data_IF_332058286250
#
_entry.id   IF_332058286250
#
_cell.length_a   1.000
_cell.length_b   1.000
_cell.length_c   1.000
_cell.angle_alpha   90.00
_cell.angle_beta   90.00
_cell.angle_gamma   90.00
#
_symmetry.space_group_name_H-M   'P 1'
#
loop_
_entity.id
_entity.type
_entity.pdbx_description
1 polymer ?
#
# COMPACT_ATOMS: atom_id res chain seq x y z
N UNK A 1 29.52 5.22 -3.02
CA UNK A 1 29.85 4.19 -4.52
C UNK A 1 29.07 4.16 -5.59
N UNK A 2 29.30 5.14 -6.22
CA UNK A 2 27.72 5.10 -7.34
C UNK A 2 27.99 4.15 -8.07
N UNK A 3 26.34 3.79 -8.93
CA UNK A 3 26.31 3.15 -9.81
C UNK A 3 26.22 3.26 -11.23
N UNK A 4 27.88 3.09 -12.04
CA UNK A 4 27.95 3.21 -13.23
C UNK A 4 27.27 2.69 -14.24
N UNK A 5 26.75 3.57 -15.07
CA UNK A 5 26.36 3.42 -16.21
C UNK A 5 26.59 1.86 -17.29
N UNK A 6 25.57 1.03 -16.78
CA UNK A 6 25.77 -0.04 -17.11
C UNK A 6 24.43 -0.20 -17.28
N UNK A 7 24.34 -0.21 -18.87
CA UNK A 7 22.96 -0.59 -19.69
C UNK A 7 23.13 -1.88 -19.88
N UNK A 8 24.16 -3.02 -19.41
CA UNK A 8 23.99 -4.58 -19.68
C UNK A 8 23.26 -5.52 -18.25
N UNK A 9 23.00 -4.33 -17.28
CA UNK A 9 22.24 -5.22 -16.58
C UNK A 9 20.73 -5.60 -16.55
N UNK A 10 20.46 -4.70 -17.78
CA UNK A 10 18.88 -4.64 -18.61
C UNK A 10 18.10 -5.99 -19.40
N UNK A 11 19.68 -6.63 -20.08
CA UNK A 11 20.05 -7.66 -20.70
C UNK A 11 19.70 -8.55 -20.56
N UNK A 12 20.32 -9.00 -19.06
CA UNK A 12 20.28 -10.44 -18.64
C UNK A 12 18.92 -10.37 -18.04
N UNK A 13 17.98 -9.81 -17.74
CA UNK A 13 16.58 -10.75 -17.22
C UNK A 13 16.62 -11.93 -17.92
N UNK A 14 16.66 -12.94 -17.45
CA UNK A 14 15.94 -14.14 -18.16
C UNK A 14 14.99 -14.68 -17.56
N UNK A 15 13.13 -14.94 -18.11
CA UNK A 15 12.52 -15.59 -17.58
C UNK A 15 12.99 -16.47 -17.26
N UNK A 16 12.98 -17.27 -15.98
CA UNK A 16 13.06 -18.60 -15.60
C UNK A 16 11.37 -19.10 -15.77
N UNK A 17 11.56 -20.57 -16.75
CA UNK A 17 10.50 -21.28 -16.23
C UNK A 17 10.63 -21.64 -15.21
N UNK A 18 10.02 -21.42 -13.87
CA UNK A 18 9.65 -22.19 -13.20
C UNK A 18 8.73 -23.85 -13.18
N UNK A 19 9.14 -25.14 -12.37
CA UNK A 19 8.11 -25.92 -13.37
C UNK A 19 7.09 -25.74 -12.68
N UNK A 20 5.97 -25.66 -12.78
CA UNK A 20 4.74 -25.19 -12.32
C UNK A 20 4.15 -27.04 -11.59
N UNK A 21 4.43 -27.74 -10.61
CA UNK A 21 3.68 -28.66 -10.61
C UNK A 21 2.20 -28.51 -10.31
N UNK A 22 1.74 -27.55 -9.84
CA UNK A 22 0.33 -27.06 -9.99
C UNK A 22 -0.02 -26.46 -11.44
N UNK A 23 0.05 -26.89 -12.29
CA UNK A 23 -0.59 -26.07 -13.69
C UNK A 23 -1.11 -27.45 -14.22
N UNK A 24 -1.07 -28.22 -13.56
CA UNK A 24 -2.18 -29.44 -14.39
C UNK A 24 -3.04 -29.56 -13.47
N UNK A 25 -3.52 -28.71 -12.26
CA UNK A 25 -4.50 -28.88 -11.33
C UNK A 25 -5.20 -27.78 -11.80
N UNK A 26 -4.84 -26.78 -12.39
CA UNK A 26 -5.78 -25.35 -12.82
C UNK A 26 -6.13 -25.89 -14.36
N UNK A 27 -6.32 -26.69 -14.85
CA UNK A 27 -6.82 -27.47 -15.56
C UNK A 27 -8.33 -26.63 -15.57
N UNK A 28 -9.09 -26.32 -17.17
CA UNK A 28 -10.17 -25.94 -17.18
C UNK A 28 -11.15 -25.63 -16.62
N UNK A 29 -11.53 -24.36 -16.87
CA UNK A 29 -12.84 -23.55 -17.11
C UNK A 29 -12.87 -23.65 -18.39
N UNK A 30 -13.97 -24.43 -18.74
CA UNK A 30 -14.67 -24.25 -20.00
C UNK A 30 -15.19 -23.41 -20.18
N UNK A 31 -15.09 -23.36 -20.89
CA UNK A 31 -15.93 -22.28 -21.64
C UNK A 31 -17.64 -22.75 -22.36
N UNK A 32 -18.36 -22.88 -21.68
CA UNK A 32 -19.57 -23.05 -22.15
C UNK A 32 -20.76 -22.51 -22.69
N UNK A 33 -20.02 -21.60 -22.81
CA UNK A 33 -21.17 -20.39 -23.52
C UNK A 33 -20.54 -19.82 -25.03
N UNK A 34 -20.22 -20.85 -25.74
CA UNK A 34 -20.07 -20.01 -27.13
C UNK A 34 -20.31 -21.49 -27.99
N UNK A 35 -21.70 -22.37 -28.35
CA UNK A 35 -22.19 -22.98 -29.21
C UNK A 35 -21.46 -23.05 -30.23
N UNK A 36 -20.81 -22.24 -30.96
CA UNK A 36 -20.44 -22.34 -32.68
C UNK A 36 -18.44 -23.13 -32.56
N UNK A 37 -18.11 -22.60 -31.41
CA UNK A 37 -16.82 -23.31 -31.03
C UNK A 37 -16.51 -24.24 -30.26
N UNK A 38 -17.71 -24.85 -29.82
CA UNK A 38 -17.44 -25.51 -28.45
C UNK A 38 -18.14 -27.16 -29.43
N UNK A 39 -18.87 -27.45 -30.38
CA UNK A 39 -19.28 -28.53 -31.36
C UNK A 39 -17.91 -28.87 -32.34
N UNK A 40 -17.75 -28.37 -32.25
CA UNK A 40 -16.42 -28.56 -33.45
C UNK A 40 -14.71 -28.60 -33.29
N UNK A 41 -14.46 -28.14 -31.65
CA UNK A 41 -12.93 -28.04 -30.88
C UNK A 41 -13.08 -28.29 -29.49
N UNK A 42 -11.72 -28.79 -29.29
CA UNK A 42 -11.69 -28.56 -27.95
C UNK A 42 -10.85 -27.38 -27.28
N UNK A 43 -11.67 -26.35 -26.33
CA UNK A 43 -11.67 -25.13 -26.26
C UNK A 43 -10.91 -25.11 -25.00
N UNK A 44 -9.77 -24.74 -24.64
CA UNK A 44 -9.17 -24.58 -23.40
C UNK A 44 -8.50 -23.36 -23.16
N UNK A 45 -8.24 -22.89 -22.05
CA UNK A 45 -8.04 -21.60 -20.84
C UNK A 45 -6.67 -22.35 -20.77
N UNK A 46 -5.39 -21.07 -21.50
CA UNK A 46 -4.14 -21.77 -20.44
C UNK A 46 -3.62 -20.04 -20.25
N UNK A 47 -3.34 -20.11 -18.93
CA UNK A 47 -2.79 -19.11 -18.05
C UNK A 47 -1.41 -19.46 -18.32
N UNK A 48 -0.38 -17.84 -18.96
CA UNK A 48 0.76 -17.83 -19.58
C UNK A 48 1.56 -16.77 -18.31
N UNK A 49 2.83 -16.50 -17.97
CA UNK A 49 3.18 -15.44 -17.31
C UNK A 49 3.06 -14.27 -18.20
N UNK A 50 3.15 -13.36 -17.93
CA UNK A 50 3.00 -11.84 -18.58
C UNK A 50 4.47 -12.02 -18.77
N UNK A 51 5.40 -11.91 -18.52
CA UNK A 51 6.97 -11.69 -18.50
C UNK A 51 7.76 -10.59 -17.38
N UNK A 52 8.04 -9.76 -17.35
CA UNK A 52 8.72 -9.25 -16.53
C UNK A 52 7.87 -8.17 -15.63
N UNK A 53 7.57 -8.08 -14.36
CA UNK A 53 6.88 -7.32 -13.85
C UNK A 53 7.47 -6.29 -12.79
N UNK A 54 7.29 -4.95 -12.83
CA UNK A 54 7.93 -4.20 -11.84
C UNK A 54 6.95 -3.90 -10.67
N UNK A 55 7.40 -4.15 -9.64
CA UNK A 55 6.71 -4.13 -8.36
C UNK A 55 7.47 -2.78 -7.60
N UNK A 56 6.51 -1.64 -6.94
CA UNK A 56 7.08 -0.63 -6.86
C UNK A 56 6.38 -0.29 -4.91
N UNK A 57 7.17 -0.76 -4.17
CA UNK A 57 6.49 -0.95 -2.39
C UNK A 57 6.35 0.45 -1.99
N UNK A 58 5.27 1.05 -0.88
CA UNK A 58 5.53 1.79 0.07
C UNK A 58 6.38 1.80 1.04
N UNK A 59 6.15 2.92 1.96
CA UNK A 59 7.05 3.05 3.00
C UNK A 59 6.26 2.26 4.41
N UNK A 60 5.32 1.92 4.52
CA UNK A 60 4.28 2.41 5.37
C UNK A 60 4.03 0.68 6.04
N UNK A 61 4.28 -0.19 5.11
CA UNK A 61 4.17 -1.34 5.34
C UNK A 61 5.38 -1.91 3.88
N UNK A 62 6.30 -1.77 4.79
CA UNK A 62 7.81 -2.37 3.40
C UNK A 62 7.77 -3.31 2.94
N UNK A 63 7.71 -4.11 4.08
CA UNK A 63 7.86 -5.83 3.53
C UNK A 63 6.63 -6.30 2.73
N UNK A 64 5.20 -5.99 3.24
CA UNK A 64 4.19 -6.37 3.23
C UNK A 64 3.82 -6.30 1.17
N UNK A 65 3.81 -5.01 0.96
CA UNK A 65 3.50 -4.33 -0.15
C UNK A 65 4.46 -4.29 -0.97
N UNK A 66 5.66 -4.93 -0.82
CA UNK A 66 6.20 -5.11 -2.04
C UNK A 66 6.83 -7.04 -2.29
N UNK A 67 6.30 -7.84 -0.89
CA UNK A 67 6.76 -8.97 -0.99
C UNK A 67 5.47 -10.01 -1.22
N UNK A 68 4.63 -9.20 -0.86
CA UNK A 68 3.22 -10.09 -1.40
C UNK A 68 3.00 -10.06 -2.43
N UNK A 69 2.77 -8.62 -3.56
CA UNK A 69 2.58 -8.71 -5.19
C UNK A 69 4.03 -9.58 -5.76
N UNK A 70 5.22 -9.33 -5.06
CA UNK A 70 6.42 -10.79 -5.75
C UNK A 70 5.69 -11.93 -5.56
N UNK A 71 5.61 -12.44 -4.69
CA UNK A 71 5.06 -13.64 -4.14
C UNK A 71 3.92 -14.05 -5.50
N UNK A 72 2.88 -13.12 -5.30
CA UNK A 72 2.08 -13.54 -6.73
C UNK A 72 2.32 -13.42 -7.97
N UNK A 73 3.20 -12.44 -8.10
CA UNK A 73 4.09 -12.87 -9.47
C UNK A 73 4.88 -13.81 -10.05
N UNK A 74 5.84 -13.91 -8.92
CA UNK A 74 6.63 -15.37 -8.89
C UNK A 74 5.26 -16.93 -9.29
N UNK A 75 4.51 -16.54 -8.34
CA UNK A 75 3.77 -18.20 -8.49
C UNK A 75 2.97 -18.02 -9.83
N UNK A 76 3.20 -16.57 -10.93
CA UNK A 76 2.72 -16.94 -11.81
C UNK A 76 3.79 -17.08 -12.81
N UNK A 77 4.91 -16.95 -12.95
CA UNK A 77 6.13 -17.79 -13.35
C UNK A 77 6.68 -16.16 -14.01
N UNK A 78 6.45 -15.18 -13.55
CA UNK A 78 6.97 -14.31 -14.19
C UNK A 78 8.49 -13.95 -13.12
N UNK A 79 9.45 -12.90 -13.69
CA UNK A 79 10.34 -12.26 -13.26
C UNK A 79 9.77 -11.05 -13.15
N UNK A 80 10.70 -10.79 -11.94
CA UNK A 80 10.29 -9.80 -11.01
C UNK A 80 11.33 -8.29 -10.77
N UNK A 81 11.30 -7.56 -11.25
CA UNK A 81 12.24 -6.28 -10.61
C UNK A 81 11.46 -5.35 -9.31
N UNK A 82 12.06 -5.25 -8.39
CA UNK A 82 11.42 -4.91 -7.03
C UNK A 82 12.17 -3.63 -6.33
N UNK A 83 11.23 -2.39 -6.45
CA UNK A 83 12.34 -1.24 -5.73
C UNK A 83 11.07 -0.82 -4.40
N UNK A 84 12.02 -1.07 -3.71
CA UNK A 84 11.39 -0.48 -2.23
C UNK A 84 11.50 1.03 -1.72
N UNK A 85 10.57 1.39 -0.96
CA UNK A 85 10.45 2.69 -0.51
C UNK A 85 12.01 3.14 -0.36
N UNK A 86 12.46 4.40 -0.94
CA UNK A 86 13.66 4.89 0.08
C UNK A 86 13.40 5.84 1.81
N UNK A 87 12.14 6.09 1.71
CA UNK A 87 11.28 6.42 3.01
C UNK A 87 12.06 5.13 4.23
N UNK A 88 11.87 4.26 3.83
CA UNK A 88 11.48 3.00 4.73
C UNK A 88 13.12 2.65 4.71
N UNK A 89 14.46 3.21 5.08
CA UNK A 89 15.67 3.04 4.84
C UNK A 89 16.23 1.74 5.43
N UNK A 90 15.81 1.34 6.85
CA UNK A 90 15.99 0.35 7.43
C UNK A 90 15.97 -1.00 6.79
N UNK A 91 13.94 -0.98 6.45
CA UNK A 91 13.63 -1.88 5.71
C UNK A 91 14.14 -2.05 4.22
N UNK A 92 14.33 -1.03 3.28
CA UNK A 92 14.92 -0.92 2.31
C UNK A 92 16.67 -1.58 2.33
N UNK A 93 17.39 -1.30 3.37
CA UNK A 93 18.84 -2.14 3.73
C UNK A 93 18.47 -3.50 4.10
N UNK A 94 17.87 -3.81 4.94
CA UNK A 94 17.68 -4.93 5.20
C UNK A 94 17.43 -5.84 3.88
N UNK A 95 15.79 -5.37 2.73
CA UNK A 95 16.32 -6.15 1.74
C UNK A 95 17.32 -6.34 0.50
N UNK A 96 17.88 -5.03 0.57
CA UNK A 96 18.59 -5.19 -0.18
C UNK A 96 19.95 -6.50 0.06
N UNK A 97 20.02 -6.42 1.41
CA UNK A 97 21.16 -7.45 1.85
C UNK A 97 20.40 -9.28 1.20
N UNK A 98 19.04 -9.32 1.76
CA UNK A 98 18.36 -10.10 1.80
C UNK A 98 18.12 -10.97 0.52
N UNK A 99 17.52 -9.79 -0.44
CA UNK A 99 16.82 -10.49 -1.72
C UNK A 99 18.46 -11.23 -2.63
N UNK A 100 19.33 -10.66 -2.44
CA UNK A 100 20.57 -11.47 -3.43
C UNK A 100 21.10 -12.43 -2.88
N UNK A 101 20.92 -12.84 -1.47
CA UNK A 101 21.09 -13.95 -0.87
C UNK A 101 20.82 -15.06 -0.88
N UNK A 102 19.20 -14.91 -1.05
CA UNK A 102 18.18 -15.94 -0.75
C UNK A 102 16.76 -16.19 -2.12
N UNK A 103 17.40 -15.22 -3.00
CA UNK A 103 16.39 -15.17 -4.08
C UNK A 103 17.58 -15.31 -5.48
N UNK A 104 16.72 -15.63 -6.15
CA UNK A 104 17.91 -16.49 -7.77
C UNK A 104 17.73 -14.74 -8.65
N UNK A 105 18.48 -14.63 -8.46
CA UNK A 105 19.26 -12.88 -9.27
C UNK A 105 19.24 -13.15 -11.25
N UNK A 106 18.53 -14.04 -11.33
CA UNK A 106 18.42 -13.82 -13.12
C UNK A 106 16.96 -13.92 -13.08
N UNK A 107 16.25 -14.25 -12.06
CA UNK A 107 14.66 -13.69 -12.26
C UNK A 107 14.05 -13.07 -11.50
N UNK A 108 15.04 -12.34 -10.58
CA UNK A 108 14.16 -11.76 -9.54
C UNK A 108 15.67 -10.54 -8.84
N UNK A 109 15.29 -9.63 -9.30
CA UNK A 109 16.27 -8.00 -9.17
C UNK A 109 15.64 -7.32 -8.06
N UNK A 110 16.82 -6.58 -7.32
CA UNK A 110 15.93 -4.83 -6.39
C UNK A 110 16.71 -4.15 -7.00
N UNK A 111 15.60 -3.00 -6.91
CA UNK A 111 16.70 -1.82 -7.36
C UNK A 111 16.59 -0.88 -6.31
N UNK A 112 17.22 0.27 -5.80
CA UNK A 112 17.16 1.52 -5.10
C UNK A 112 17.02 2.43 -5.42
N UNK A 113 16.48 3.48 -4.82
CA UNK A 113 16.68 5.42 -5.18
C UNK A 113 15.18 5.80 -5.15
N UNK A 114 15.45 6.73 -5.24
CA UNK A 114 14.36 8.04 -4.92
C UNK A 114 13.63 8.20 -6.48
N UNK A 115 12.93 9.77 -6.68
CA UNK A 115 11.83 10.02 -7.74
C UNK A 115 12.53 9.90 -9.65
N UNK A 116 14.02 10.24 -9.10
CA UNK A 116 14.47 10.40 -10.57
C UNK A 116 14.74 8.92 -10.77
N UNK A 117 15.71 7.80 -9.72
CA UNK A 117 15.95 6.72 -10.22
C UNK A 117 14.46 6.02 -10.83
N UNK A 118 13.59 6.53 -10.23
CA UNK A 118 12.67 5.84 -10.61
C UNK A 118 11.76 5.96 -11.83
N UNK A 119 12.54 7.32 -12.14
CA UNK A 119 12.00 8.08 -13.42
C UNK A 119 13.07 6.79 -14.66
N UNK A 120 14.43 6.74 -14.35
CA UNK A 120 14.71 6.41 -15.19
C UNK A 120 14.36 4.46 -15.39
N UNK A 121 14.14 3.89 -13.88
CA UNK A 121 13.58 3.07 -14.24
C UNK A 121 12.27 2.52 -15.03
N UNK A 122 11.42 3.95 -15.51
CA UNK A 122 10.43 3.81 -16.14
C UNK A 122 10.53 3.75 -17.29
N UNK A 123 11.69 4.46 -18.15
CA UNK A 123 12.25 4.76 -18.97
C UNK A 123 11.97 2.98 -20.35
N UNK A 124 12.34 1.90 -19.43
CA UNK A 124 12.12 0.99 -19.71
C UNK A 124 10.73 0.09 -19.83
N UNK A 125 10.48 -0.26 -20.50
CA UNK A 125 9.19 -1.67 -20.91
C UNK A 125 9.45 -2.79 -20.02
N UNK A 126 8.22 -2.64 -19.03
CA UNK A 126 8.00 -3.65 -18.44
C UNK A 126 6.23 -4.41 -18.75
N UNK A 127 6.10 -5.35 -18.95
CA UNK A 127 4.80 -6.30 -18.93
C UNK A 127 4.15 -6.31 -18.06
N UNK A 128 4.27 -5.75 -17.00
CA UNK A 128 2.98 -5.60 -15.69
C UNK A 128 3.92 -4.30 -14.82
N UNK A 129 3.48 -3.49 -14.17
CA UNK A 129 3.52 -2.47 -12.82
C UNK A 129 2.62 -3.07 -12.04
N UNK A 130 2.99 -2.85 -10.96
CA UNK A 130 2.42 -2.95 -9.88
C UNK A 130 2.41 -1.93 -8.54
N UNK A 131 1.91 -0.77 -8.14
CA UNK A 131 2.16 0.18 -7.95
C UNK A 131 1.24 0.58 -6.63
N UNK A 132 1.97 0.88 -4.94
CA UNK A 132 1.61 1.06 -3.95
C UNK A 132 2.46 2.09 -3.91
N UNK A 133 0.86 3.58 -3.54
CA UNK A 133 1.56 4.68 -3.00
C UNK A 133 0.54 5.73 -3.28
N UNK A 134 0.70 7.02 -3.46
CA UNK A 134 -0.04 8.25 -3.71
C UNK A 134 -0.85 8.26 -4.70
N UNK A 135 -1.62 8.81 -5.09
CA UNK A 135 -2.47 9.11 -6.41
C UNK A 135 -1.24 10.37 -7.52
N UNK A 136 -0.87 11.14 -6.73
CA UNK A 136 -0.18 11.85 -7.48
C UNK A 136 1.03 11.13 -8.23
N UNK A 137 1.63 10.33 -7.69
CA UNK A 137 2.78 9.54 -7.59
C UNK A 137 2.44 8.83 -9.17
N UNK A 138 1.10 8.19 -9.35
CA UNK A 138 0.65 7.26 -9.94
C UNK A 138 0.53 7.78 -11.12
N UNK A 139 -0.48 8.95 -11.25
CA UNK A 139 -0.34 9.58 -12.50
C UNK A 139 1.16 9.70 -13.32
N UNK A 140 2.33 9.66 -12.55
CA UNK A 140 3.40 9.75 -13.32
C UNK A 140 3.84 8.44 -13.77
N UNK A 141 3.38 6.87 -12.78
CA UNK A 141 3.89 5.65 -13.31
C UNK A 141 2.71 5.54 -14.43
N UNK A 142 1.06 5.54 -14.37
CA UNK A 142 1.02 5.48 -15.64
C UNK A 142 0.98 6.48 -16.86
N UNK A 143 1.55 7.50 -16.70
CA UNK A 143 1.89 8.06 -17.81
C UNK A 143 3.28 7.42 -18.49
N UNK A 144 4.43 6.88 -17.50
CA UNK A 144 5.41 6.24 -18.26
C UNK A 144 5.10 4.97 -18.80
N UNK A 145 3.65 3.98 -18.01
CA UNK A 145 3.57 2.97 -18.61
C UNK A 145 2.55 2.68 -20.34
N UNK A 146 1.90 3.88 -20.33
CA UNK A 146 0.76 4.33 -21.75
C UNK A 146 2.36 4.08 -22.47
N UNK A 147 3.15 4.55 -22.59
CA UNK A 147 4.29 4.41 -23.83
C UNK A 147 4.59 3.07 -23.90
N UNK A 148 4.69 2.29 -23.13
CA UNK A 148 4.55 0.95 -23.99
C UNK A 148 3.40 -0.03 -23.43
N UNK A 149 2.05 0.47 -23.20
CA UNK A 149 0.90 0.35 -23.39
C UNK A 149 1.04 -1.08 -22.12
N UNK A 150 1.97 -0.38 -21.31
CA UNK A 150 2.41 -1.48 -20.01
C UNK A 150 0.76 -1.62 -18.90
N UNK A 151 -0.18 -2.95 -18.94
CA UNK A 151 -0.87 -2.72 -17.58
C UNK A 151 -0.38 -2.57 -16.48
N UNK A 152 -1.21 -1.70 -15.31
CA UNK A 152 -0.99 -1.37 -14.31
C UNK A 152 -1.86 -1.67 -13.37
N UNK A 153 -1.45 -1.88 -12.13
CA UNK A 153 -2.39 -1.87 -10.65
C UNK A 153 -2.10 -1.01 -9.91
N UNK A 154 -2.66 -0.46 -9.42
CA UNK A 154 -2.39 0.49 -9.00
C UNK A 154 -3.14 1.00 -7.28
N UNK A 155 -2.76 0.39 -6.02
CA UNK A 155 -3.09 0.57 -4.63
C UNK A 155 -2.89 1.79 -4.33
N UNK A 156 -3.90 2.78 -4.36
CA UNK A 156 -3.47 4.08 -4.13
C UNK A 156 -4.33 4.10 -2.58
N UNK A 157 -4.06 5.60 -1.36
CA UNK A 157 -4.39 5.99 -0.51
C UNK A 157 -6.21 6.19 -0.44
N UNK A 158 -6.57 6.80 0.39
CA UNK A 158 -7.99 6.16 0.69
C UNK A 158 -8.68 7.48 2.09
N UNK A 159 -9.58 7.14 1.53
CA UNK A 159 -10.61 8.05 2.85
C UNK A 159 -11.55 7.17 3.83
N UNK A 160 -11.06 6.39 4.08
CA UNK A 160 -12.00 5.27 4.75
C UNK A 160 -13.08 5.91 5.52
N UNK A 161 -14.35 5.80 5.53
CA UNK A 161 -15.59 6.38 6.23
C UNK A 161 -16.30 5.04 7.09
N UNK A 162 -16.70 5.13 8.61
CA UNK A 162 -16.79 4.30 9.16
C UNK A 162 -18.34 4.69 9.48
N UNK A 163 -19.03 4.23 9.63
CA UNK A 163 -20.83 4.46 9.89
C UNK A 163 -21.21 3.51 11.12
N UNK A 164 -21.75 4.24 11.82
CA UNK A 164 -22.35 3.72 13.30
C UNK A 164 -23.87 4.05 14.09
N UNK A 165 -24.60 3.33 13.62
CA UNK A 165 -26.08 3.29 13.77
C UNK A 165 -26.46 3.10 15.09
N UNK A 166 -28.11 3.61 15.59
CA UNK A 166 -28.22 3.77 17.03
C UNK A 166 -28.41 2.35 17.32
N UNK A 167 -28.47 1.29 16.54
CA UNK A 167 -28.32 -0.20 16.79
C UNK A 167 -26.68 -0.64 17.23
N UNK A 168 -25.92 -0.22 17.01
CA UNK A 168 -24.14 -0.79 17.08
C UNK A 168 -24.36 -0.76 18.75
N UNK A 169 -22.97 -1.72 19.07
CA UNK A 169 -22.69 -1.70 19.77
C UNK A 169 -21.68 -0.26 19.86
N UNK A 170 -22.01 0.46 20.61
CA UNK A 170 -21.14 2.05 20.32
C UNK A 170 -20.17 1.78 20.88
N UNK A 171 -19.33 1.30 22.43
CA UNK A 171 -18.26 0.55 22.71
C UNK A 171 -17.35 -0.28 22.04
N UNK A 172 -18.11 -1.02 21.09
CA UNK A 172 -17.13 -2.35 20.50
C UNK A 172 -17.01 -1.25 19.38
N UNK A 173 -17.50 -0.30 18.90
CA UNK A 173 -17.71 0.00 17.65
C UNK A 173 -16.22 0.78 17.99
N UNK A 174 -16.43 1.84 18.90
CA UNK A 174 -15.20 2.58 19.08
C UNK A 174 -14.10 2.34 19.45
N UNK A 175 -13.67 0.98 20.12
CA UNK A 175 -13.21 0.28 20.50
C UNK A 175 -11.62 -0.23 19.11
N UNK A 176 -12.98 -0.68 18.08
CA UNK A 176 -12.49 -0.86 16.85
C UNK A 176 -12.14 -0.11 16.17
N UNK A 177 -12.42 1.46 16.06
CA UNK A 177 -12.14 2.23 15.04
C UNK A 177 -10.84 3.24 16.02
N UNK A 178 -11.01 2.95 17.29
CA UNK A 178 -9.82 3.71 17.55
C UNK A 178 -8.99 2.60 17.85
N UNK A 179 -8.66 1.39 17.71
CA UNK A 179 -7.41 0.51 17.55
C UNK A 179 -7.04 0.97 15.66
N UNK A 180 -7.79 0.47 14.84
CA UNK A 180 -7.65 0.58 13.43
C UNK A 180 -6.99 1.98 13.36
N UNK A 181 -7.08 3.20 13.89
CA UNK A 181 -6.47 4.34 13.54
C UNK A 181 -5.22 4.61 14.50
N UNK A 182 -5.14 3.61 15.71
CA UNK A 182 -3.93 3.46 16.54
C UNK A 182 -2.79 3.06 15.60
N UNK A 183 -3.13 1.78 15.18
CA UNK A 183 -2.22 1.02 14.10
C UNK A 183 -1.33 1.89 13.31
N UNK A 184 -0.41 1.97 13.33
CA UNK A 184 0.99 2.99 12.82
C UNK A 184 0.75 4.13 12.33
N UNK A 185 0.48 4.98 13.70
CA UNK A 185 -0.22 6.19 13.98
C UNK A 185 -1.12 6.35 12.85
N UNK A 186 -2.09 5.42 11.90
CA UNK A 186 -3.04 5.86 10.84
C UNK A 186 -3.09 5.84 9.97
N UNK A 187 -1.25 5.46 9.80
CA UNK A 187 -0.42 5.93 8.43
C UNK A 187 -0.95 4.47 7.04
N UNK A 188 -2.43 4.46 7.32
CA UNK A 188 -2.58 3.08 6.06
C UNK A 188 -3.63 3.60 5.22
N UNK A 189 -3.33 3.16 4.29
CA UNK A 189 -4.35 3.12 3.01
C UNK A 189 -5.67 3.15 3.35
N UNK A 190 -6.30 1.89 4.55
CA UNK A 190 -7.43 1.57 4.82
C UNK A 190 -8.28 2.17 6.00
N UNK A 191 -7.29 3.18 6.97
CA UNK A 191 -7.70 3.81 7.76
C UNK A 191 -8.54 4.30 7.86
N UNK A 192 -9.21 4.11 8.85
CA UNK A 192 -11.06 5.06 8.92
C UNK A 192 -9.87 6.60 9.41
N UNK A 193 -10.77 7.55 8.40
CA UNK A 193 -10.25 8.86 9.23
C UNK A 193 -11.57 9.79 9.13
N UNK A 194 -13.11 9.21 8.76
CA UNK A 194 -14.18 10.10 8.91
C UNK A 194 -15.45 9.01 9.50
N UNK A 195 -16.41 9.25 10.66
CA UNK A 195 -16.72 8.69 11.09
C UNK A 195 -18.64 9.20 11.07
N UNK A 196 -19.81 8.83 10.06
CA UNK A 196 -20.83 8.91 10.21
C UNK A 196 -21.58 8.42 11.42
N UNK A 197 -21.92 9.12 12.06
CA UNK A 197 -22.64 8.45 13.64
C UNK A 197 -24.31 9.14 13.79
N UNK A 198 -24.93 8.17 14.47
CA UNK A 198 -26.23 8.57 14.54
C UNK A 198 -26.49 9.79 15.57
N UNK A 199 -27.20 10.30 15.53
CA UNK A 199 -26.98 11.36 16.79
C UNK A 199 -27.19 11.03 18.06
N UNK A 200 -28.63 9.75 18.25
CA UNK A 200 -29.21 9.44 19.11
C UNK A 200 -27.86 8.72 20.12
N UNK A 201 -26.70 8.35 19.59
CA UNK A 201 -25.72 7.66 20.15
C UNK A 201 -24.49 8.13 19.97
N UNK A 202 -24.22 9.54 19.50
CA UNK A 202 -23.57 10.43 19.25
C UNK A 202 -22.25 11.48 20.10
N UNK A 203 -22.39 11.60 21.12
CA UNK A 203 -21.48 12.12 22.34
C UNK A 203 -21.20 10.72 22.92
N UNK A 204 -22.08 9.59 23.35
CA UNK A 204 -21.86 8.28 23.84
C UNK A 204 -20.29 8.02 23.02
N UNK A 205 -20.55 7.79 21.83
CA UNK A 205 -19.34 7.42 20.98
C UNK A 205 -18.22 8.15 20.96
N UNK A 206 -18.19 9.57 21.42
CA UNK A 206 -17.06 10.30 20.87
C UNK A 206 -16.39 10.04 22.09
N UNK A 207 -17.48 10.34 23.45
CA UNK A 207 -16.35 9.70 25.11
C UNK A 207 -16.13 8.11 24.77
N UNK A 208 -16.60 7.28 24.23
CA UNK A 208 -15.75 6.06 24.11
C UNK A 208 -14.40 5.85 23.14
N UNK A 209 -14.66 6.60 22.26
CA UNK A 209 -13.55 6.71 21.13
C UNK A 209 -12.32 7.74 22.10
N UNK A 210 -12.20 8.58 22.76
CA UNK A 210 -11.02 8.97 23.81
C UNK A 210 -10.77 8.15 24.55
N UNK A 211 -11.75 7.37 25.33
CA UNK A 211 -11.46 6.68 26.25
C UNK A 211 -10.74 5.57 25.82
N UNK A 212 -11.02 4.95 24.39
CA UNK A 212 -9.89 3.79 23.82
C UNK A 212 -8.90 4.17 23.48
N UNK A 213 -8.22 5.33 23.10
CA UNK A 213 -7.37 6.12 22.61
C UNK A 213 -6.66 6.34 23.75
N UNK A 214 -7.08 6.69 24.71
CA UNK A 214 -5.94 6.91 26.05
C UNK A 214 -5.67 5.76 26.36
N UNK A 215 -6.66 4.63 26.60
CA UNK A 215 -6.38 3.84 27.01
C UNK A 215 -4.70 2.60 26.29
N UNK A 216 -5.15 2.82 24.70
CA UNK A 216 -4.06 2.71 23.85
C UNK A 216 -3.30 3.10 23.70
N UNK A 217 -2.96 4.68 23.91
CA UNK A 217 -1.57 5.30 23.98
C UNK A 217 -0.48 5.21 25.75
N UNK A 218 -1.61 5.38 26.74
CA UNK A 218 -1.26 4.54 27.96
C UNK A 218 -0.09 3.28 28.35
N UNK A 219 -1.15 2.19 27.25
CA UNK A 219 -0.58 0.41 26.99
C UNK A 219 1.05 0.65 26.18
N UNK A 220 1.26 2.02 24.90
CA UNK A 220 2.06 1.52 24.44
C UNK A 220 3.40 3.07 24.16
N UNK A 221 3.58 3.43 25.83
CA UNK A 221 4.57 4.78 25.83
C UNK A 221 5.94 4.01 25.24
N UNK A 222 6.36 3.03 24.89
CA UNK A 222 7.23 3.09 23.99
C UNK A 222 7.27 2.07 22.38
N UNK A 223 5.61 2.09 21.95
CA UNK A 223 5.72 1.46 20.97
C UNK A 223 4.57 2.13 19.84
N UNK A 224 4.29 3.15 20.04
CA UNK A 224 3.65 3.99 19.20
C UNK A 224 4.03 4.40 18.09
N UNK A 225 4.10 4.30 16.91
CA UNK A 225 4.23 4.55 15.50
C UNK A 225 4.52 6.68 15.50
N UNK A 226 5.90 7.03 15.05
CA UNK A 226 6.38 8.44 14.64
C UNK A 226 5.95 8.24 13.43
N UNK A 227 5.54 9.50 12.86
CA UNK A 227 4.77 10.09 11.44
C UNK A 227 6.44 9.71 10.48
N UNK A 228 6.19 9.52 9.15
CA UNK A 228 7.23 8.90 8.60
C UNK A 228 8.33 9.95 8.30
N UNK A 229 7.77 11.07 8.06
CA UNK A 229 8.73 12.53 7.63
C UNK A 229 7.84 13.80 8.03
N UNK A 230 8.97 14.66 7.96
CA UNK A 230 8.57 16.31 8.55
C UNK A 230 7.54 16.43 7.75
N UNK A 231 7.49 16.59 6.58
CA UNK A 231 6.72 16.74 5.81
C UNK A 231 5.11 16.37 6.01
N UNK A 232 5.23 15.07 6.16
CA UNK A 232 4.09 14.48 6.37
C UNK A 232 2.98 14.87 7.70
N UNK A 233 4.04 15.18 8.75
CA UNK A 233 4.28 15.91 10.51
C UNK A 233 3.10 16.99 10.05
N UNK A 234 4.30 18.38 9.38
CA UNK A 234 4.26 19.49 9.18
C UNK A 234 2.24 19.36 8.11
N UNK A 235 1.93 18.42 7.13
CA UNK A 235 0.74 18.53 6.42
C UNK A 235 -0.05 18.44 7.51
N UNK A 236 -0.35 17.09 8.72
CA UNK A 236 -1.03 16.87 9.79
C UNK A 236 -1.41 18.18 11.11
N UNK A 237 -0.52 18.94 10.70
CA UNK A 237 -0.66 20.21 11.91
C UNK A 237 -0.90 21.04 11.25
N UNK A 238 -0.77 21.29 9.91
CA UNK A 238 -1.59 22.65 9.00
C UNK A 238 -3.11 21.73 8.90
N UNK A 239 -3.49 20.32 8.75
CA UNK A 239 -4.52 20.23 8.77
C UNK A 239 -5.50 20.41 10.09
N UNK A 240 -4.67 20.02 11.00
CA UNK A 240 -5.36 20.47 12.19
C UNK A 240 -5.75 21.82 12.52
N UNK A 241 -4.51 22.97 12.27
CA UNK A 241 -4.55 24.02 12.59
C UNK A 241 -5.75 24.86 11.90
N UNK A 242 -6.40 24.27 10.65
CA UNK A 242 -7.27 24.50 9.76
C UNK A 242 -8.43 23.90 10.15
N UNK A 243 -8.56 23.42 10.94
CA UNK A 243 -10.07 22.69 11.31
C UNK A 243 -11.48 23.46 11.44
N UNK A 244 -12.38 23.54 11.15
CA UNK A 244 -13.52 24.01 11.62
C UNK A 244 -14.39 23.28 12.96
N UNK A 245 -14.22 21.89 12.76
CA UNK A 245 -14.52 21.55 13.75
C UNK A 245 -13.72 21.52 15.42
N UNK A 246 -14.41 20.88 16.28
CA UNK A 246 -13.77 21.16 18.00
C UNK A 246 -13.04 19.69 17.92
N UNK A 247 -12.00 19.74 18.53
CA UNK A 247 -10.77 18.43 19.15
C UNK A 247 -11.27 18.45 20.45
N UNK A 248 -11.73 16.91 20.36
CA UNK A 248 -12.01 16.83 21.75
C UNK A 248 -11.34 15.73 22.46
N UNK A 249 -10.19 15.09 21.53
CA UNK A 249 -9.32 14.11 22.18
C UNK A 249 -8.01 14.61 21.33
N UNK A 250 -6.49 14.00 22.35
CA UNK A 250 -5.49 14.48 21.77
C UNK A 250 -4.97 15.82 21.26
N UNK A 251 -4.53 15.55 19.84
CA UNK A 251 -3.84 17.25 19.69
C UNK A 251 -2.47 17.51 19.55
N UNK A 252 -1.85 16.83 20.54
CA UNK A 252 -0.53 16.89 20.78
C UNK A 252 0.24 16.81 20.27
N UNK A 253 1.20 16.98 19.47
CA UNK A 253 2.02 16.92 18.73
C UNK A 253 3.92 17.34 18.90
N UNK A 254 4.77 16.50 18.85
CA UNK A 254 6.16 16.61 18.77
C UNK A 254 6.93 16.73 17.72
N UNK A 255 7.29 17.78 17.18
CA UNK A 255 8.18 17.78 16.13
C UNK A 255 9.71 17.19 16.26
N UNK A 256 10.19 17.07 16.97
CA UNK A 256 11.40 16.66 17.59
C UNK A 256 11.68 15.24 17.14
N UNK A 257 10.69 14.58 17.94
CA UNK A 257 10.50 12.79 17.71
C UNK A 257 9.64 12.64 16.13
N UNK A 258 8.51 13.47 15.81
CA UNK A 258 7.57 13.28 14.88
C UNK A 258 6.48 12.49 15.37
N UNK A 259 6.30 12.62 16.92
CA UNK A 259 5.03 12.20 17.41
C UNK A 259 4.16 12.95 17.26
N UNK A 260 2.39 12.29 16.64
CA UNK A 260 1.46 12.92 16.74
C UNK A 260 0.22 12.19 17.20
N UNK A 261 -0.26 12.93 18.24
CA UNK A 261 -1.48 12.27 19.16
C UNK A 261 -2.47 11.27 18.30
N UNK A 262 -3.08 10.62 18.69
CA UNK A 262 -4.64 10.32 18.28
C UNK A 262 -5.12 11.38 18.43
N UNK A 263 -6.11 11.96 17.37
CA UNK A 263 -6.38 13.26 17.26
C UNK A 263 -8.06 12.85 17.12
N UNK A 264 -9.55 13.04 17.91
CA UNK A 264 -10.63 13.22 17.39
C UNK A 264 -11.24 14.77 17.57
N UNK A 265 -11.36 14.89 16.02
CA UNK A 265 -11.95 16.69 16.16
C UNK A 265 -13.47 16.05 15.24
N UNK A 266 -14.85 16.63 16.36
CA UNK A 266 -16.12 16.66 16.25
C UNK A 266 -16.36 17.80 15.67
N UNK A 267 -17.88 17.70 15.19
CA UNK A 267 -18.55 18.78 14.68
C UNK A 267 -17.94 19.59 13.31
N UNK A 268 -17.40 18.79 12.47
CA UNK A 268 -16.56 19.50 11.03
C UNK A 268 -17.62 19.41 10.15
N UNK A 269 -17.91 20.73 9.95
CA UNK A 269 -18.68 21.02 8.45
C UNK A 269 -18.21 20.61 7.30
N UNK A 270 -19.10 20.45 6.30
CA UNK A 270 -19.00 19.34 5.22
C UNK A 270 -18.02 20.87 4.05
N UNK A 271 -18.29 21.74 4.33
CA UNK A 271 -17.69 22.95 3.38
C UNK A 271 -16.47 23.69 4.08
N UNK A 272 -16.07 23.30 4.82
CA UNK A 272 -14.23 23.85 5.47
C UNK A 272 -13.68 22.61 5.32
N UNK A 273 -12.21 22.56 4.62
CA UNK A 273 -10.82 22.37 3.98
C UNK A 273 -10.36 21.45 5.44
#
# INVERSE_FOLDING_TARGET
MGCGRDTQCWDNIRCVKFPDKNSERRELQKLTHNFQIGTLGKARIRHEPLGVALIIGAWNYPFLLLLQPMLAAIAAGCCVMLKPSELAEASQALLVSLIPKYLDQSAIRLVTGGPAETGKILEHRFDHIFFTGSGKVAKYITAAAAKFLTPTVLELGGQGPAIVTSSANVDLAAKRIAYGKFLNAGQICLSINHVFVDPSVYDTFVDRLGFWFDKYLNNAEEGYCRIINDRNFNRLNDLLSKTNGKITCGGKSDPATRFFEPTVVRDVKLEGE
#
